data_IF_269038129709
#
_entry.id   IF_269038129709
#
_cell.length_a   1.000
_cell.length_b   1.000
_cell.length_c   1.000
_cell.angle_alpha   90.00
_cell.angle_beta   90.00
_cell.angle_gamma   90.00
#
_symmetry.space_group_name_H-M   'P 1'
#
loop_
_entity.id
_entity.type
_entity.pdbx_description
1 polymer ?
#
# COMPACT_ATOMS: atom_id res chain seq x y z
N UNK A 1 -33.78 23.42 12.77
CA UNK A 1 -33.67 22.31 12.61
C UNK A 1 -31.89 22.12 11.60
N UNK A 2 -32.45 21.71 10.43
CA UNK A 2 -31.21 21.50 9.16
C UNK A 2 -30.04 22.30 9.22
N UNK A 3 -30.06 23.91 9.63
CA UNK A 3 -28.83 25.09 9.54
C UNK A 3 -28.09 24.33 10.14
N UNK A 4 -28.26 24.15 11.57
CA UNK A 4 -27.53 23.71 12.88
C UNK A 4 -26.52 22.44 12.21
N UNK A 5 -27.33 21.41 11.96
CA UNK A 5 -26.62 20.09 11.47
C UNK A 5 -26.05 20.52 10.28
N UNK A 6 -26.21 21.27 9.27
CA UNK A 6 -25.27 21.21 8.32
C UNK A 6 -24.06 21.96 8.41
N UNK A 7 -24.02 22.89 9.38
CA UNK A 7 -22.65 23.63 10.25
C UNK A 7 -21.57 22.52 10.55
N UNK A 8 -22.35 22.13 11.42
CA UNK A 8 -21.49 20.93 12.37
C UNK A 8 -21.12 19.82 11.18
N UNK A 9 -21.73 19.01 10.41
CA UNK A 9 -21.13 18.67 9.41
C UNK A 9 -19.73 18.99 8.30
N UNK A 10 -20.06 20.42 7.77
CA UNK A 10 -19.18 20.64 7.45
C UNK A 10 -17.98 21.12 8.29
N UNK A 11 -18.45 21.53 9.57
CA UNK A 11 -16.74 21.37 10.14
C UNK A 11 -16.28 20.32 10.21
N UNK A 12 -16.66 19.22 10.89
CA UNK A 12 -16.54 17.84 11.20
C UNK A 12 -16.08 17.13 10.17
N UNK A 13 -16.21 17.50 8.85
CA UNK A 13 -15.43 17.27 7.60
C UNK A 13 -14.14 18.02 7.11
N UNK A 14 -14.29 19.06 7.47
CA UNK A 14 -13.50 19.98 7.45
C UNK A 14 -12.09 19.45 8.27
N UNK A 15 -12.58 19.61 9.39
CA UNK A 15 -11.49 18.77 10.53
C UNK A 15 -10.81 17.65 10.42
N UNK A 16 -11.53 16.63 9.92
CA UNK A 16 -11.22 15.34 9.24
C UNK A 16 -10.00 15.54 7.86
N UNK A 17 -10.52 15.79 7.02
CA UNK A 17 -9.81 16.38 6.35
C UNK A 17 -8.49 17.31 6.57
N UNK A 18 -8.71 17.88 7.42
CA UNK A 18 -7.16 18.54 7.89
C UNK A 18 -6.25 17.95 8.48
N UNK A 19 -6.85 16.99 9.55
CA UNK A 19 -6.37 15.71 10.06
C UNK A 19 -5.24 15.25 9.06
N UNK A 20 -6.22 14.60 8.27
CA UNK A 20 -5.27 13.71 7.55
C UNK A 20 -4.36 14.08 6.36
N UNK A 21 -4.30 15.66 6.64
CA UNK A 21 -3.57 16.52 5.61
C UNK A 21 -2.54 16.61 6.15
N UNK A 22 -2.45 16.80 7.76
CA UNK A 22 -1.11 16.97 8.55
C UNK A 22 -0.82 15.69 8.29
N UNK A 23 -1.47 14.08 9.00
CA UNK A 23 -0.97 13.17 8.63
C UNK A 23 0.22 12.92 7.46
N UNK A 24 -0.84 13.10 6.09
CA UNK A 24 -0.10 13.20 5.33
C UNK A 24 1.41 13.89 4.75
N UNK A 25 1.16 15.20 5.25
CA UNK A 25 2.74 15.97 5.16
C UNK A 25 3.63 15.26 5.94
N UNK A 26 3.19 14.74 7.61
CA UNK A 26 4.57 14.37 8.57
C UNK A 26 4.83 13.00 7.71
N UNK A 27 3.80 11.94 6.99
CA UNK A 27 4.56 10.69 6.49
C UNK A 27 5.25 11.00 5.03
N UNK A 28 4.89 11.60 4.14
CA UNK A 28 6.03 12.82 3.54
C UNK A 28 7.43 13.04 4.23
N UNK A 29 7.03 13.72 4.59
CA UNK A 29 8.85 14.41 5.39
C UNK A 29 9.34 12.95 5.80
N UNK A 30 8.71 12.32 6.83
CA UNK A 30 9.36 10.97 7.20
C UNK A 30 9.44 9.75 6.14
N UNK A 31 9.15 9.92 4.66
CA UNK A 31 9.70 8.74 3.71
C UNK A 31 11.00 9.83 2.81
N UNK A 32 10.41 11.02 2.99
CA UNK A 32 11.83 11.37 2.35
C UNK A 32 13.22 11.62 3.13
N UNK A 33 12.73 11.78 4.87
CA UNK A 33 13.58 11.77 5.43
C UNK A 33 14.47 10.32 5.55
N UNK A 34 13.68 9.20 5.51
CA UNK A 34 14.49 8.13 5.02
C UNK A 34 15.29 7.62 4.12
N UNK A 35 14.92 8.57 2.91
CA UNK A 35 15.52 8.57 1.70
C UNK A 35 16.85 8.95 1.55
N UNK A 36 16.98 10.40 2.43
CA UNK A 36 18.20 11.17 2.96
C UNK A 36 19.49 10.05 3.86
N UNK A 37 18.59 9.62 4.93
CA UNK A 37 19.53 8.77 5.04
C UNK A 37 20.19 7.25 4.92
N UNK A 38 19.60 6.81 4.10
CA UNK A 38 19.18 5.78 3.43
C UNK A 38 20.56 5.95 2.16
N UNK A 39 20.97 7.08 1.57
CA UNK A 39 21.82 7.49 0.54
C UNK A 39 23.27 7.61 1.30
N UNK A 40 23.43 7.34 2.54
CA UNK A 40 25.10 7.61 3.41
C UNK A 40 25.36 5.94 3.50
N UNK A 41 24.76 4.90 3.45
CA UNK A 41 24.92 3.74 3.50
C UNK A 41 24.35 2.67 2.54
N UNK A 42 25.63 1.79 2.27
CA UNK A 42 25.07 0.98 1.13
C UNK A 42 24.45 -0.14 0.67
N UNK A 43 23.13 0.39 0.93
CA UNK A 43 22.03 -0.36 1.46
C UNK A 43 21.18 -0.49 0.27
N UNK A 44 20.76 -1.78 0.71
CA UNK A 44 19.89 -2.50 -0.64
C UNK A 44 18.67 -2.21 -0.94
N UNK A 45 18.35 -2.76 -1.70
CA UNK A 45 16.81 -2.33 -3.06
C UNK A 45 15.99 -1.75 -2.53
N UNK A 46 15.39 -2.66 -1.26
CA UNK A 46 14.62 -2.85 -0.51
C UNK A 46 14.44 -1.95 0.52
N UNK A 47 14.92 -1.53 1.07
CA UNK A 47 14.82 -0.09 2.14
C UNK A 47 14.09 1.39 1.37
N UNK A 48 14.87 1.66 -0.02
CA UNK A 48 14.54 2.32 -0.38
C UNK A 48 13.32 2.58 -1.18
N UNK A 49 13.13 1.41 -1.51
CA UNK A 49 11.53 0.70 -2.14
C UNK A 49 10.52 0.96 -1.02
N UNK A 50 10.59 0.87 0.81
CA UNK A 50 9.74 1.01 1.70
C UNK A 50 9.47 2.60 2.00
N UNK A 51 10.91 3.48 1.63
CA UNK A 51 10.61 5.04 2.36
C UNK A 51 9.81 5.37 1.15
N UNK A 52 9.84 5.06 -0.73
CA UNK A 52 9.32 5.28 -1.69
C UNK A 52 8.12 5.09 -1.55
N UNK A 53 7.43 4.21 -1.12
CA UNK A 53 6.13 3.50 -0.87
C UNK A 53 4.91 4.68 0.28
N UNK A 54 6.02 4.98 1.32
CA UNK A 54 5.50 5.72 2.46
C UNK A 54 5.15 7.51 2.04
N UNK A 55 6.45 7.97 0.65
CA UNK A 55 6.19 9.40 0.55
C UNK A 55 4.69 9.60 -0.41
N UNK A 56 4.30 8.01 -0.97
CA UNK A 56 3.47 7.73 -2.89
C UNK A 56 2.36 7.82 -1.39
N UNK A 57 2.07 7.29 -0.44
CA UNK A 57 1.28 7.21 0.49
C UNK A 57 0.99 8.53 1.07
N UNK A 58 1.50 9.10 0.95
CA UNK A 58 1.87 10.48 2.08
C UNK A 58 1.03 11.22 0.79
N UNK A 59 1.49 11.54 -0.12
CA UNK A 59 1.15 12.15 -1.55
C UNK A 59 -0.49 11.99 -1.59
N UNK A 60 -0.75 10.80 -1.34
CA UNK A 60 -2.36 10.44 -2.31
C UNK A 60 -3.13 10.74 -0.77
N UNK A 61 -3.14 10.43 0.28
CA UNK A 61 -3.49 11.11 1.53
C UNK A 61 -3.74 12.92 1.35
N UNK A 62 -2.51 13.20 0.95
CA UNK A 62 -2.34 14.71 1.18
C UNK A 62 -3.48 15.39 -0.26
N UNK A 63 -3.65 14.71 -1.29
CA UNK A 63 -4.18 15.20 -2.27
C UNK A 63 -5.78 15.04 -1.77
N UNK A 64 -5.92 13.72 -1.58
CA UNK A 64 -7.44 13.45 -0.76
C UNK A 64 -7.81 14.26 0.31
N UNK A 65 -7.16 14.29 0.93
CA UNK A 65 -7.48 15.81 1.68
C UNK A 65 -7.59 17.20 1.23
N UNK A 66 -6.90 17.36 0.56
CA UNK A 66 -7.49 18.90 -0.60
C UNK A 66 -8.70 18.76 -1.05
N UNK A 67 -8.83 17.99 -1.76
CA UNK A 67 -10.30 17.29 -2.58
C UNK A 67 -11.00 17.55 -1.52
N UNK A 68 -11.20 16.63 -0.41
CA UNK A 68 -12.46 17.02 0.45
C UNK A 68 -12.50 18.63 1.39
N UNK A 69 -11.79 19.06 1.62
CA UNK A 69 -11.05 20.43 1.99
C UNK A 69 -11.84 21.38 1.29
N UNK A 70 -11.62 21.29 -0.29
CA UNK A 70 -12.05 22.16 -1.20
C UNK A 70 -13.71 21.91 -1.41
N UNK A 71 -13.76 20.64 -1.35
CA UNK A 71 -15.16 20.31 -1.62
C UNK A 71 -16.28 20.76 -0.78
N UNK A 72 -15.83 21.10 0.77
CA UNK A 72 -16.73 21.15 2.04
C UNK A 72 -16.09 23.19 1.43
N UNK A 73 -15.38 23.06 1.55
CA UNK A 73 -15.60 24.92 0.97
C UNK A 73 -16.24 25.61 0.30
N UNK A 74 -16.09 25.18 -1.07
CA UNK A 74 -16.47 25.56 -2.41
C UNK A 74 -18.17 25.27 -2.72
N UNK A 75 -18.94 24.82 -1.57
CA UNK A 75 -20.19 24.04 -1.76
C UNK A 75 -20.59 23.88 -3.10
N UNK A 76 -19.94 23.43 -4.04
CA UNK A 76 -20.24 22.84 -5.07
C UNK A 76 -20.68 21.84 -5.12
N UNK A 77 -22.14 21.43 -5.96
CA UNK A 77 -22.49 20.42 -6.55
C UNK A 77 -21.42 19.29 -6.87
N UNK A 78 -20.66 19.75 -8.03
CA UNK A 78 -20.00 18.94 -8.83
C UNK A 78 -18.65 18.23 -8.28
N UNK A 79 -18.16 19.29 -7.38
CA UNK A 79 -16.80 18.76 -6.44
C UNK A 79 -17.13 17.87 -5.59
N UNK A 80 -18.50 18.13 -4.72
CA UNK A 80 -19.24 17.22 -3.27
C UNK A 80 -19.22 15.68 -4.12
N UNK A 81 -19.64 15.77 -5.37
CA UNK A 81 -20.13 14.52 -5.89
C UNK A 81 -18.89 14.26 -6.59
N UNK A 82 -17.75 14.63 -6.95
CA UNK A 82 -16.56 13.85 -7.43
C UNK A 82 -15.99 13.78 -6.17
N UNK A 83 -15.67 14.00 -4.97
CA UNK A 83 -15.19 13.81 -4.14
C UNK A 83 -15.98 12.34 -3.22
N UNK A 84 -17.52 12.06 -3.55
CA UNK A 84 -18.43 10.88 -3.02
C UNK A 84 -17.78 9.71 -4.21
N UNK A 85 -17.48 10.32 -5.56
CA UNK A 85 -17.23 9.08 -6.29
C UNK A 85 -15.99 9.24 -6.25
N UNK A 86 -14.58 9.45 -5.81
CA UNK A 86 -13.56 9.15 -5.41
C UNK A 86 -13.22 8.31 -4.27
N UNK A 87 -14.07 8.45 -3.14
CA UNK A 87 -14.88 7.45 -2.02
C UNK A 87 -15.23 6.26 -2.37
N UNK A 88 -16.19 6.06 -3.32
CA UNK A 88 -16.49 4.75 -3.96
C UNK A 88 -15.80 4.42 -4.49
N UNK A 89 -14.69 4.81 -5.49
CA UNK A 89 -14.20 3.99 -6.09
C UNK A 89 -12.85 3.88 -5.33
N UNK A 90 -12.22 3.89 -4.20
CA UNK A 90 -11.26 3.36 -3.11
C UNK A 90 -12.03 2.22 -2.17
N UNK A 91 -13.48 2.69 -2.07
CA UNK A 91 -13.63 1.70 -1.29
C UNK A 91 -13.58 -0.32 -2.06
N UNK A 92 -14.02 0.07 -3.29
CA UNK A 92 -14.00 -0.72 -4.11
C UNK A 92 -12.62 -1.33 -4.69
N UNK A 93 -11.89 -0.71 -4.88
CA UNK A 93 -10.16 -1.17 -4.56
C UNK A 93 -10.20 -1.59 -3.13
N UNK A 94 -10.31 -1.19 -2.34
CA UNK A 94 -10.30 -1.90 -1.08
C UNK A 94 -10.69 -3.71 -0.78
N UNK A 95 -11.99 -3.08 -1.06
CA UNK A 95 -12.43 -4.24 -1.07
C UNK A 95 -12.13 -5.37 -1.97
N UNK A 96 -11.47 -4.97 -3.31
CA UNK A 96 -10.80 -6.31 -3.91
C UNK A 96 -9.66 -6.36 -3.90
N UNK A 97 -8.74 -5.55 -2.89
CA UNK A 97 -7.44 -6.06 -2.15
C UNK A 97 -7.41 -7.10 -1.04
N UNK A 98 -8.55 -6.65 -0.33
CA UNK A 98 -8.23 -7.54 0.58
C UNK A 98 -9.06 -9.15 0.56
N UNK A 99 -10.14 -8.79 -0.89
CA UNK A 99 -10.59 -10.58 -1.32
C UNK A 99 -9.09 -11.09 -1.45
N UNK A 100 -8.81 -10.49 -2.80
CA UNK A 100 -7.22 -11.30 -2.96
C UNK A 100 -6.08 -11.47 -2.10
N UNK A 101 -6.09 -10.57 -0.60
CA UNK A 101 -5.17 -11.31 0.83
C UNK A 101 -6.01 -12.38 1.42
N UNK A 102 -7.61 -12.08 1.15
CA UNK A 102 -7.76 -13.69 1.77
C UNK A 102 -7.55 -14.64 1.20
N UNK A 103 -7.59 -14.62 -0.27
CA UNK A 103 -7.10 -15.82 -0.99
C UNK A 103 -5.97 -16.22 -1.13
N UNK A 104 -5.29 -15.02 -0.78
CA UNK A 104 -3.51 -15.33 -0.78
C UNK A 104 -3.12 -15.92 0.69
N UNK A 105 -3.75 -15.89 1.62
CA UNK A 105 -4.07 -16.19 2.83
C UNK A 105 -4.54 -17.82 2.83
N UNK A 106 -5.63 -18.20 2.21
CA UNK A 106 -6.18 -19.21 2.36
C UNK A 106 -4.96 -20.60 1.33
N UNK A 107 -4.10 -20.09 0.84
CA UNK A 107 -3.07 -21.48 -0.16
C UNK A 107 -3.51 -21.20 -1.85
N UNK A 108 -4.41 -20.19 -2.27
CA UNK A 108 -5.07 -20.51 -3.84
C UNK A 108 -3.19 -19.36 -4.37
N UNK A 109 -3.07 -18.49 -3.58
CA UNK A 109 -2.13 -17.67 -4.09
C UNK A 109 -0.45 -18.59 -4.07
N UNK A 110 -0.55 -19.78 -3.55
CA UNK A 110 0.63 -20.80 -3.36
C UNK A 110 0.77 -21.37 -4.83
N UNK A 111 -0.40 -21.65 -5.81
CA UNK A 111 0.48 -21.83 -6.65
C UNK A 111 0.67 -20.90 -7.84
N UNK A 112 -0.07 -19.02 -7.42
CA UNK A 112 0.57 -18.13 -8.70
C UNK A 112 1.94 -17.96 -8.28
N UNK A 113 1.96 -17.89 -6.73
CA UNK A 113 3.70 -17.75 -6.49
C UNK A 113 4.75 -18.69 -6.79
N UNK A 114 4.10 -20.31 -6.69
CA UNK A 114 5.41 -21.23 -6.93
C UNK A 114 5.19 -20.76 -8.62
N UNK A 115 4.13 -20.53 -9.43
CA UNK A 115 4.50 -20.25 -11.21
C UNK A 115 5.42 -19.19 -11.38
N UNK A 116 4.99 -17.70 -10.25
CA UNK A 116 5.95 -17.02 -9.93
C UNK A 116 7.64 -16.77 -10.38
N UNK A 117 7.69 -17.83 -8.60
CA UNK A 117 9.55 -18.23 -8.69
C UNK A 117 9.56 -19.03 -9.87
N UNK A 118 8.86 -20.00 -10.38
CA UNK A 118 9.50 -20.57 -11.29
C UNK A 118 9.60 -19.97 -12.97
N UNK A 119 9.02 -18.72 -12.98
CA UNK A 119 9.23 -18.26 -14.25
C UNK A 119 10.73 -17.25 -13.41
N UNK A 120 10.84 -16.80 -12.77
CA UNK A 120 12.09 -16.28 -11.99
C UNK A 120 13.42 -17.25 -11.93
N UNK A 121 12.95 -18.35 -11.54
CA UNK A 121 13.71 -19.84 -12.21
C UNK A 121 14.24 -19.80 -13.25
N UNK A 122 14.52 -19.04 -14.07
CA UNK A 122 14.78 -19.53 -15.75
C UNK A 122 16.55 -20.14 -15.70
N UNK A 123 16.71 -21.32 -15.67
CA UNK A 123 17.72 -21.85 -15.58
C UNK A 123 18.82 -21.75 -16.53
N UNK A 124 18.69 -21.05 -17.45
CA UNK A 124 19.44 -20.11 -18.76
C UNK A 124 20.10 -18.92 -18.21
N UNK A 125 18.98 -18.32 -17.55
CA UNK A 125 19.57 -16.75 -16.90
C UNK A 125 19.75 -15.98 -15.40
N UNK A 126 19.51 -17.39 -14.46
CA UNK A 126 19.54 -17.38 -13.10
C UNK A 126 21.01 -16.16 -12.19
N UNK A 127 21.97 -16.31 -13.02
CA UNK A 127 22.93 -15.40 -12.45
C UNK A 127 22.88 -13.93 -12.85
N UNK A 128 21.64 -13.74 -13.59
CA UNK A 128 21.56 -12.23 -14.03
C UNK A 128 19.91 -12.09 -14.22
N UNK A 129 19.44 -12.58 -13.28
CA UNK A 129 18.01 -12.29 -13.01
C UNK A 129 18.28 -11.39 -11.45
N UNK A 130 18.02 -9.95 -11.32
CA UNK A 130 18.26 -9.27 -10.82
C UNK A 130 16.98 -9.32 -9.46
N UNK A 131 16.07 -9.49 -10.18
CA UNK A 131 14.66 -9.57 -9.60
C UNK A 131 14.84 -11.26 -8.23
N UNK A 132 15.47 -11.99 -8.54
CA UNK A 132 15.52 -12.98 -7.67
C UNK A 132 16.90 -12.51 -6.60
N UNK A 133 17.93 -12.03 -6.96
CA UNK A 133 18.61 -11.53 -6.20
C UNK A 133 18.38 -10.82 -5.20
N UNK A 134 17.15 -9.75 -5.61
CA UNK A 134 16.54 -8.96 -4.90
C UNK A 134 15.65 -9.30 -3.57
N UNK A 135 15.02 -10.52 -4.13
CA UNK A 135 14.42 -11.96 -2.90
C UNK A 135 14.91 -11.79 -1.75
N UNK A 136 16.49 -13.08 -2.46
CA UNK A 136 17.37 -13.26 -1.89
C UNK A 136 18.40 -12.66 -0.62
N UNK A 137 17.96 -11.26 -0.83
CA UNK A 137 18.75 -10.42 0.43
C UNK A 137 18.07 -10.31 0.79
N UNK A 138 16.59 -9.44 0.47
CA UNK A 138 15.23 -9.32 1.45
C UNK A 138 14.86 -10.17 2.32
N UNK A 139 14.47 -11.47 1.79
CA UNK A 139 14.05 -12.55 2.47
C UNK A 139 14.73 -13.55 3.71
N UNK A 140 16.22 -12.89 3.07
CA UNK A 140 17.86 -13.90 3.26
C UNK A 140 17.45 -15.52 2.92
N UNK A 141 17.17 -15.88 1.85
CA UNK A 141 16.93 -16.97 1.36
C UNK A 141 17.71 -17.35 0.05
N UNK A 142 18.17 -18.33 -0.17
CA UNK A 142 18.84 -18.76 -1.13
C UNK A 142 18.30 -19.89 -2.74
N UNK A 143 17.88 -19.71 -3.69
CA UNK A 143 17.47 -19.82 -4.91
C UNK A 143 15.76 -20.52 -4.52
N UNK A 144 15.32 -21.37 -5.10
CA UNK A 144 14.00 -21.41 -5.75
C UNK A 144 13.36 -22.19 -4.00
N UNK A 145 13.47 -23.14 -3.85
CA UNK A 145 13.14 -24.34 -2.69
C UNK A 145 14.13 -24.46 -1.92
N UNK A 146 16.08 -24.01 -2.08
CA UNK A 146 16.90 -24.20 -1.33
C UNK A 146 18.21 -24.12 -2.29
N UNK A 147 19.05 -23.44 -0.89
CA UNK A 147 20.57 -23.17 -2.01
C UNK A 147 21.17 -24.36 -2.83
N UNK A 148 20.57 -25.66 -2.59
CA UNK A 148 21.32 -26.57 -3.21
C UNK A 148 20.70 -26.60 -4.80
N UNK A 149 19.73 -25.45 -5.43
CA UNK A 149 19.35 -25.31 -6.47
C UNK A 149 19.84 -24.90 -7.42
N UNK A 150 20.96 -23.55 -7.14
CA UNK A 150 22.38 -24.01 -7.58
C UNK A 150 22.92 -24.62 -7.81
N UNK A 151 23.68 -25.56 -7.34
CA UNK A 151 24.40 -26.52 -7.15
C UNK A 151 24.08 -27.61 -7.95
N UNK A 152 22.71 -27.99 -8.19
CA UNK A 152 22.04 -28.70 -9.20
C UNK A 152 22.34 -28.20 -10.90
N UNK A 153 22.74 -27.39 -11.00
CA UNK A 153 22.60 -26.59 -12.02
C UNK A 153 24.38 -26.24 -12.33
N UNK A 154 25.49 -26.86 -11.21
CA UNK A 154 26.59 -26.70 -11.47
C UNK A 154 27.15 -25.00 -11.60
N UNK A 155 26.09 -24.33 -10.58
CA UNK A 155 26.56 -22.80 -10.46
C UNK A 155 26.45 -22.41 -9.06
N UNK A 156 27.18 -21.45 -9.14
CA UNK A 156 27.98 -20.88 -7.50
C UNK A 156 26.73 -19.74 -7.27
N UNK A 157 26.22 -19.96 -6.26
CA UNK A 157 25.33 -18.91 -5.39
C UNK A 157 26.00 -17.62 -5.52
N UNK A 158 25.13 -17.05 -6.23
CA UNK A 158 25.59 -15.48 -6.25
C UNK A 158 25.45 -14.72 -4.47
N UNK A 159 26.28 -13.60 -4.51
CA UNK A 159 26.57 -13.27 -3.27
C UNK A 159 24.74 -12.33 -2.57
N UNK A 160 23.96 -12.04 -3.51
CA UNK A 160 22.74 -12.32 -2.69
C UNK A 160 22.23 -13.20 -1.37
N UNK A 161 22.70 -14.16 -2.01
CA UNK A 161 22.75 -16.09 -0.91
C UNK A 161 23.10 -15.69 0.02
N UNK A 162 24.07 -14.90 0.45
CA UNK A 162 24.99 -14.97 1.79
C UNK A 162 24.88 -13.89 2.43
N UNK A 163 25.20 -13.91 3.86
CA UNK A 163 25.24 -12.97 4.57
C UNK A 163 26.73 -12.07 4.26
N UNK A 164 26.43 -10.28 4.41
CA UNK A 164 27.60 -9.46 4.11
C UNK A 164 28.17 -9.67 2.79
N UNK A 165 27.21 -10.19 1.43
CA UNK A 165 27.31 -10.97 0.54
C UNK A 165 28.26 -11.44 0.29
N UNK A 166 29.31 -12.08 1.17
CA UNK A 166 30.62 -13.08 1.52
C UNK A 166 29.64 -14.59 1.45
N UNK A 167 29.80 -15.09 0.28
CA UNK A 167 29.74 -16.75 -0.05
C UNK A 167 30.79 -17.48 -0.02
N UNK A 168 32.63 -16.56 0.54
CA UNK A 168 33.60 -17.50 0.61
C UNK A 168 33.28 -18.57 2.00
N UNK A 169 32.74 -17.96 3.26
CA UNK A 169 32.48 -18.57 4.24
C UNK A 169 30.75 -19.30 4.16
N UNK A 170 31.03 -21.06 4.38
CA UNK A 170 29.09 -21.94 4.17
C UNK A 170 29.05 -21.72 5.16
N UNK A 171 29.24 -20.81 6.26
CA UNK A 171 27.95 -20.74 7.13
C UNK A 171 27.58 -18.88 7.11
N UNK A 172 27.58 -18.38 6.22
CA UNK A 172 27.01 -17.17 5.62
C UNK A 172 25.90 -17.80 4.57
N UNK A 173 25.81 -18.54 3.72
CA UNK A 173 24.93 -18.82 3.04
C UNK A 173 23.35 -19.03 3.50
N UNK A 174 22.62 -18.31 2.86
CA UNK A 174 21.18 -18.73 3.85
C UNK A 174 20.46 -20.01 2.54
N UNK A 175 20.19 -20.95 3.30
CA UNK A 175 19.84 -22.59 3.24
C UNK A 175 18.60 -22.70 2.43
N UNK A 176 17.54 -21.93 3.04
CA UNK A 176 16.02 -21.86 2.76
C UNK A 176 15.58 -21.70 1.56
N UNK A 177 14.89 -21.93 1.01
CA UNK A 177 14.23 -21.44 -0.48
C UNK A 177 13.10 -20.36 -0.35
N UNK A 178 13.21 -19.20 -1.49
CA UNK A 178 12.80 -18.33 -1.38
C UNK A 178 11.65 -18.10 -1.37
N UNK A 179 10.90 -19.31 -2.01
CA UNK A 179 9.60 -19.64 -1.89
C UNK A 179 8.57 -20.11 -1.05
N UNK A 180 9.64 -20.69 -0.28
CA UNK A 180 9.10 -20.31 1.39
C UNK A 180 8.76 -19.50 2.02
N UNK A 181 10.30 -18.89 2.54
CA UNK A 181 10.12 -17.46 3.02
C UNK A 181 9.41 -16.82 2.55
N UNK A 182 8.86 -16.23 1.20
CA UNK A 182 8.12 -15.26 0.31
C UNK A 182 6.31 -15.67 1.23
N UNK A 183 6.20 -17.24 1.10
CA UNK A 183 5.20 -17.49 1.68
C UNK A 183 5.01 -17.25 2.67
N UNK A 184 5.74 -17.78 3.76
CA UNK A 184 5.95 -17.31 5.04
C UNK A 184 5.60 -15.62 5.61
N UNK A 185 6.34 -14.98 4.86
CA UNK A 185 6.41 -13.33 5.04
C UNK A 185 4.77 -13.14 4.65
N UNK A 186 4.27 -13.33 3.56
CA UNK A 186 3.10 -12.95 2.87
C UNK A 186 2.02 -13.35 4.24
N UNK A 187 2.07 -14.68 4.48
CA UNK A 187 1.12 -14.87 5.56
C UNK A 187 1.55 -14.39 7.11
N UNK A 188 2.55 -14.22 7.63
CA UNK A 188 2.78 -12.91 8.52
C UNK A 188 2.21 -11.91 8.21
N UNK A 189 2.29 -10.95 7.49
CA UNK A 189 2.18 -9.48 7.16
C UNK A 189 0.44 -9.44 6.56
N UNK A 190 -0.04 -10.67 5.66
CA UNK A 190 -1.51 -10.11 5.91
C UNK A 190 -2.30 -10.12 6.40
N UNK A 191 -2.42 -10.38 8.02
CA UNK A 191 -3.02 -10.35 9.22
C UNK A 191 -2.82 -8.82 9.47
N UNK A 192 -1.80 -8.49 9.51
CA UNK A 192 -1.84 -6.07 9.46
C UNK A 192 -2.46 -5.58 8.64
N UNK A 193 -2.57 -6.23 7.34
CA UNK A 193 -2.64 -5.80 5.93
C UNK A 193 -4.32 -5.42 6.37
N UNK A 194 -4.65 -7.06 6.45
CA UNK A 194 -6.57 -6.58 6.33
C UNK A 194 -6.82 -5.86 7.61
N UNK A 195 -6.14 -6.39 8.82
CA UNK A 195 -6.67 -5.67 10.09
C UNK A 195 -6.76 -3.71 9.58
N UNK A 196 -5.96 -3.14 8.95
CA UNK A 196 -5.90 -2.07 8.66
C UNK A 196 -6.79 -1.54 7.63
N UNK A 197 -6.84 -2.82 6.70
CA UNK A 197 -7.75 -2.08 5.39
C UNK A 197 -8.95 -2.23 5.91
N UNK A 198 -9.41 -3.14 7.54
CA UNK A 198 -11.13 -2.73 7.79
C UNK A 198 -11.28 -1.52 8.42
N UNK A 199 -10.40 -0.92 9.01
CA UNK A 199 -10.21 -0.02 9.28
C UNK A 199 -10.36 1.22 8.55
N UNK A 200 -9.84 1.15 7.07
CA UNK A 200 -10.12 2.43 6.16
C UNK A 200 -11.49 2.12 5.44
N UNK A 201 -11.87 1.16 5.24
CA UNK A 201 -12.96 0.90 4.87
C UNK A 201 -14.20 1.57 5.81
N UNK A 202 -14.12 0.95 7.39
CA UNK A 202 -15.24 1.69 8.02
C UNK A 202 -14.95 3.02 7.80
N UNK A 203 -14.10 4.02 7.90
CA UNK A 203 -13.69 5.30 8.04
C UNK A 203 -13.79 5.81 6.73
N UNK A 204 -14.07 5.22 5.53
CA UNK A 204 -14.87 5.61 4.16
C UNK A 204 -15.82 5.08 4.31
N UNK A 205 -16.62 4.50 4.49
CA UNK A 205 -18.03 4.67 4.41
C UNK A 205 -18.56 5.94 5.19
N UNK A 206 -18.35 6.00 6.63
CA UNK A 206 -18.45 7.09 7.56
C UNK A 206 -18.23 8.05 6.61
N UNK A 207 -17.16 8.51 5.92
CA UNK A 207 -17.17 9.79 5.28
C UNK A 207 -18.11 9.92 3.87
N UNK A 208 -18.28 8.89 3.01
CA UNK A 208 -18.92 8.70 2.67
C UNK A 208 -20.54 9.03 2.85
N UNK A 209 -20.71 8.43 3.89
CA UNK A 209 -22.63 9.28 4.37
C UNK A 209 -22.71 10.30 4.80
N UNK A 210 -21.58 10.66 5.20
CA UNK A 210 -21.50 11.84 5.71
C UNK A 210 -21.40 13.31 4.43
N UNK A 211 -20.88 12.67 3.41
CA UNK A 211 -20.95 13.25 2.33
C UNK A 211 -22.16 13.64 1.60
N UNK A 212 -22.88 11.90 1.32
CA UNK A 212 -24.05 12.37 1.07
C UNK A 212 -25.68 13.22 1.63
N UNK A 213 -25.17 13.07 2.94
CA UNK A 213 -26.08 13.94 3.54
C UNK A 213 -25.55 15.34 3.54
N UNK A 214 -24.54 15.87 3.40
CA UNK A 214 -24.01 16.92 3.37
C UNK A 214 -24.29 16.87 1.51
N UNK A 215 -25.03 16.71 0.55
CA UNK A 215 -24.93 16.71 -0.66
C UNK A 215 -26.64 16.78 -0.63
N UNK A 216 -27.20 16.27 -0.03
CA UNK A 216 -28.40 16.20 -0.37
C UNK A 216 -29.26 17.69 0.89
N UNK A 217 -27.86 17.58 1.83
CA UNK A 217 -28.85 19.48 2.70
C UNK A 217 -28.38 20.32 1.59
N UNK A 218 -27.86 20.31 0.65
CA UNK A 218 -27.20 21.06 -0.23
C UNK A 218 -28.25 21.62 -1.33
N UNK A 219 -28.40 20.17 -1.50
CA UNK A 219 -29.50 20.01 -2.57
C UNK A 219 -30.97 20.82 -2.34
N UNK A 220 -31.56 20.14 -1.67
CA UNK A 220 -32.68 20.35 -0.78
C UNK A 220 -33.24 22.01 -0.67
N UNK A 221 -31.78 22.69 -0.05
CA UNK A 221 -31.68 24.03 0.11
C UNK A 221 -31.39 24.78 -1.37
N UNK A 222 -30.85 24.79 -2.20
CA UNK A 222 -30.97 24.84 -3.59
C UNK A 222 -32.38 24.96 -4.29
N UNK A 223 -32.95 23.98 -3.92
CA UNK A 223 -34.61 23.68 -4.30
C UNK A 223 -35.80 24.64 -3.82
N UNK A 224 -35.68 24.91 -2.29
CA UNK A 224 -36.40 25.61 -1.80
C UNK A 224 -35.92 27.10 -2.19
N UNK A 225 -35.18 27.72 -2.89
CA UNK A 225 -34.76 28.74 -3.17
C UNK A 225 -35.24 28.98 -4.45
N UNK A 226 -34.94 28.08 -5.58
CA UNK A 226 -35.53 28.46 -6.40
C UNK A 226 -37.04 28.23 -6.34
N UNK A 227 -38.50 27.74 -5.38
CA UNK A 227 -39.32 27.93 -5.25
C UNK A 227 -39.60 29.07 -4.68
N UNK A 228 -39.39 29.91 -4.31
CA UNK A 228 -39.08 31.22 -3.71
C UNK A 228 -38.87 32.18 -4.46
N UNK A 229 -38.03 32.08 -5.83
CA UNK A 229 -38.17 33.23 -6.74
C UNK A 229 -38.57 33.21 -7.75
#
# INVERSE_FOLDING_TARGET
MFRCTRKRLKVTLFVFNAICAIMGVILMWFGAWLHSNIGEIDVDNSETLVATVIVLLGAVLLVMAIFGCAATYMESKSMLISYAVILVILLVIQIFLVSISYTAASGSLSSGLQRGFDELWDRRNTNKNTTLSFYEEWLQCCGKSSANDYFLMDKVPPPSCCRYQDCTNVLNLYVDGCEKKFGEYLTEKTSSFNTISWCLIITELIGSVFACILLDSIRDYRDRIRFYN
#
